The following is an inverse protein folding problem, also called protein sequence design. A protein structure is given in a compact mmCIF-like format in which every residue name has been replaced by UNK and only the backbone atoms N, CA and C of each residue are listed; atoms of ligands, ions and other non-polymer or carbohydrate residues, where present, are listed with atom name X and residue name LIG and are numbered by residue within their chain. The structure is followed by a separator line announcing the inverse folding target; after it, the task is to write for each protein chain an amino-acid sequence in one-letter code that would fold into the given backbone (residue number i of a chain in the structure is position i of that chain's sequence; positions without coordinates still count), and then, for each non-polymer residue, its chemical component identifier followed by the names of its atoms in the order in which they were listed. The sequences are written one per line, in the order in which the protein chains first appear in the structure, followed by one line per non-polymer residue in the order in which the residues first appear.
data_IF_462398383634
#
_entry.id   IF_462398383634
#
_cell.length_a   1.000
_cell.length_b   1.000
_cell.length_c   1.000
_cell.angle_alpha   90.00
_cell.angle_beta   90.00
_cell.angle_gamma   90.00
#
_symmetry.space_group_name_H-M   'P 1'
#
loop_
_entity.id
_entity.type
_entity.pdbx_description
1 polymer ?
#
# COMPACT_ATOMS: atom_id res chain seq x y z
N UNK A 1 3.67 -21.58 33.72
CA UNK A 1 2.78 -21.22 32.07
C UNK A 1 1.36 -21.07 32.44
N UNK A 2 0.94 -19.55 32.55
CA UNK A 2 0.07 -19.32 32.48
C UNK A 2 -0.67 -18.38 30.88
N UNK A 3 -1.54 -18.95 30.82
CA UNK A 3 -2.01 -18.34 29.14
C UNK A 3 -3.01 -17.19 29.90
N UNK A 4 -2.45 -15.91 29.10
CA UNK A 4 -3.32 -14.65 29.60
C UNK A 4 -4.75 -14.90 28.38
N UNK A 5 -5.80 -15.06 29.29
CA UNK A 5 -7.42 -15.18 28.48
C UNK A 5 -6.84 -14.31 27.35
N UNK A 6 -7.00 -14.84 26.16
CA UNK A 6 -7.64 -14.18 24.67
C UNK A 6 -8.52 -13.16 24.75
N UNK A 7 -8.60 -11.60 24.50
CA UNK A 7 -9.33 -10.52 24.76
C UNK A 7 -10.66 -11.47 24.10
N UNK A 8 -11.75 -11.36 24.76
CA UNK A 8 -12.82 -11.52 24.39
C UNK A 8 -12.98 -10.14 23.38
N UNK A 9 -13.59 -10.53 22.45
CA UNK A 9 -14.73 -9.63 21.68
C UNK A 9 -15.59 -8.95 21.90
N UNK A 10 -15.77 -7.22 21.99
CA UNK A 10 -17.00 -7.48 22.69
C UNK A 10 -18.10 -7.76 21.53
N UNK A 11 -19.52 -8.22 21.81
CA UNK A 11 -20.19 -8.68 21.24
C UNK A 11 -20.95 -7.42 20.82
N UNK A 12 -21.80 -6.96 19.67
CA UNK A 12 -22.05 -5.60 19.00
C UNK A 12 -24.04 -5.89 19.85
N UNK A 13 -24.25 -4.87 19.92
CA UNK A 13 -25.80 -4.29 20.44
C UNK A 13 -26.69 -4.45 19.17
N UNK A 14 -28.01 -5.38 19.61
CA UNK A 14 -28.59 -5.45 18.40
C UNK A 14 -28.88 -4.28 17.54
N UNK A 15 -28.45 -4.02 16.20
CA UNK A 15 -28.41 -3.16 15.50
C UNK A 15 -27.15 -1.96 14.95
N UNK A 16 -26.05 -2.78 15.62
CA UNK A 16 -25.33 -1.92 15.46
C UNK A 16 -24.37 -2.20 14.44
N UNK A 17 -23.56 -2.03 12.94
CA UNK A 17 -22.62 -2.66 12.25
C UNK A 17 -21.70 -2.87 12.59
N UNK A 18 -21.52 -4.48 12.50
CA UNK A 18 -19.53 -4.74 12.48
C UNK A 18 -18.75 -4.54 11.44
N UNK A 19 -17.92 -4.71 11.71
CA UNK A 19 -16.90 -4.81 10.55
C UNK A 19 -17.05 -5.67 9.16
N UNK A 20 -17.67 -6.79 9.79
CA UNK A 20 -17.61 -7.96 9.01
C UNK A 20 -18.89 -7.94 8.09
N UNK A 21 -20.10 -7.02 8.81
CA UNK A 21 -21.41 -6.57 7.81
C UNK A 21 -20.80 -5.89 7.11
N UNK A 22 -20.00 -4.36 6.93
CA UNK A 22 -19.45 -2.89 6.38
C UNK A 22 -18.50 -4.05 5.07
N UNK A 23 -17.67 -4.67 5.16
CA UNK A 23 -17.01 -5.28 3.89
C UNK A 23 -17.64 -6.22 3.70
N UNK A 24 -18.44 -7.06 3.96
CA UNK A 24 -19.20 -7.75 3.59
C UNK A 24 -20.15 -7.45 2.35
N UNK A 25 -20.91 -6.30 2.70
CA UNK A 25 -21.98 -5.63 2.05
C UNK A 25 -21.13 -4.80 0.88
N UNK A 26 -20.05 -3.94 1.21
CA UNK A 26 -18.68 -3.58 0.24
C UNK A 26 -18.78 -4.86 -1.15
N UNK A 27 -18.12 -5.72 -0.65
CA UNK A 27 -17.60 -7.36 -1.46
C UNK A 27 -19.14 -7.13 -2.46
N UNK A 28 -20.07 -7.26 -1.65
CA UNK A 28 -21.67 -8.11 -2.36
C UNK A 28 -21.93 -7.03 -3.94
N UNK A 29 -21.61 -5.93 -3.25
CA UNK A 29 -22.06 -4.11 -3.83
C UNK A 29 -21.10 -4.19 -5.40
N UNK A 30 -19.84 -4.59 -4.72
CA UNK A 30 -18.58 -4.32 -6.00
C UNK A 30 -18.53 -5.79 -7.06
N UNK A 31 -18.94 -6.57 -6.33
CA UNK A 31 -18.87 -8.24 -6.97
C UNK A 31 -20.05 -8.00 -8.36
N UNK A 32 -21.18 -7.05 -7.77
CA UNK A 32 -21.98 -6.85 -9.20
C UNK A 32 -21.52 -5.87 -9.98
N UNK A 33 -20.73 -5.02 -9.43
CA UNK A 33 -20.60 -3.56 -10.87
C UNK A 33 -19.23 -4.16 -11.59
N UNK A 34 -18.60 -5.50 -11.21
CA UNK A 34 -18.31 -6.50 -12.19
C UNK A 34 -18.63 -7.49 -12.83
N UNK A 35 -19.76 -8.11 -12.44
CA UNK A 35 -20.70 -9.60 -13.03
C UNK A 35 -19.91 -10.92 -12.19
N UNK A 36 -19.55 -10.24 -11.25
CA UNK A 36 -19.76 -11.82 -10.33
C UNK A 36 -21.07 -12.36 -9.79
N UNK A 37 -21.08 -13.46 -9.77
CA UNK A 37 -22.19 -14.22 -9.64
C UNK A 37 -22.58 -13.85 -7.86
N UNK A 38 -23.96 -13.80 -7.64
CA UNK A 38 -24.03 -14.00 -6.19
C UNK A 38 -23.53 -15.16 -5.03
N UNK A 39 -23.06 -16.48 -5.91
CA UNK A 39 -22.77 -17.45 -5.30
C UNK A 39 -21.35 -17.06 -4.98
N UNK A 40 -20.64 -16.77 -6.20
CA UNK A 40 -19.45 -16.62 -6.46
C UNK A 40 -18.98 -15.27 -4.89
N UNK A 41 -19.62 -14.29 -4.81
CA UNK A 41 -19.66 -13.29 -4.30
C UNK A 41 -20.08 -13.51 -2.31
N UNK A 42 -20.96 -14.64 -2.81
CA UNK A 42 -21.72 -15.48 -0.98
C UNK A 42 -19.90 -16.39 -0.31
N UNK A 43 -19.59 -17.01 -1.91
CA UNK A 43 -18.11 -17.86 -1.25
C UNK A 43 -17.19 -16.75 -0.85
N UNK A 44 -16.86 -15.98 -1.81
CA UNK A 44 -15.85 -15.30 -1.10
C UNK A 44 -15.96 -14.37 -0.04
N UNK A 45 -17.13 -13.97 0.26
CA UNK A 45 -17.66 -13.50 1.36
C UNK A 45 -17.20 -14.12 2.73
N UNK A 46 -17.79 -15.36 2.53
CA UNK A 46 -17.34 -16.50 3.67
C UNK A 46 -15.95 -16.56 3.60
N UNK A 47 -14.90 -16.45 2.60
CA UNK A 47 -13.72 -16.60 3.07
C UNK A 47 -13.04 -15.41 3.37
N UNK A 48 -13.35 -14.47 3.39
CA UNK A 48 -13.14 -13.05 3.99
C UNK A 48 -13.41 -12.98 5.36
N UNK A 49 -14.76 -13.52 5.83
CA UNK A 49 -15.15 -13.79 7.53
C UNK A 49 -14.45 -14.44 8.08
N UNK A 50 -14.18 -15.80 7.91
CA UNK A 50 -13.70 -17.22 8.12
C UNK A 50 -12.00 -16.32 8.97
N UNK A 51 -11.65 -15.75 7.45
CA UNK A 51 -10.15 -15.12 7.95
C UNK A 51 -9.89 -13.79 8.87
N UNK A 52 -11.37 -13.16 8.89
CA UNK A 52 -11.24 -12.07 9.91
C UNK A 52 -11.60 -12.79 11.37
N UNK A 53 -11.83 -13.63 11.19
CA UNK A 53 -12.41 -14.78 12.24
C UNK A 53 -13.06 -13.59 13.55
N UNK A 54 -12.93 -13.71 15.14
CA UNK A 54 -13.47 -13.03 16.19
C UNK A 54 -13.59 -11.84 15.55
N UNK A 55 -12.46 -11.11 15.02
CA UNK A 55 -12.88 -9.49 14.55
C UNK A 55 -13.96 -9.43 13.60
N UNK A 56 -14.24 -9.75 12.89
CA UNK A 56 -15.49 -9.46 11.66
C UNK A 56 -16.56 -9.22 12.61
N UNK A 57 -17.11 -9.78 13.71
CA UNK A 57 -17.93 -9.62 14.75
C UNK A 57 -17.75 -8.01 15.57
N UNK A 58 -16.47 -7.43 15.32
CA UNK A 58 -16.12 -6.17 16.23
C UNK A 58 -17.04 -5.03 15.65
N UNK A 59 -17.73 -4.27 16.88
CA UNK A 59 -18.34 -3.61 16.51
C UNK A 59 -17.48 -2.09 15.75
N UNK A 60 -18.42 -1.11 14.76
CA UNK A 60 -17.33 -0.10 14.08
C UNK A 60 -17.63 1.10 14.47
N UNK A 61 -18.65 1.40 16.21
CA UNK A 61 -18.74 1.97 17.14
C UNK A 61 -17.27 1.72 17.68
N UNK A 62 -16.58 0.73 17.82
CA UNK A 62 -15.21 0.73 18.90
C UNK A 62 -14.22 0.97 18.05
N UNK A 63 -12.95 1.56 18.67
CA UNK A 63 -11.80 1.76 17.04
C UNK A 63 -11.41 0.89 17.01
N UNK A 64 -10.50 0.95 16.02
CA UNK A 64 -9.52 -0.63 15.04
C UNK A 64 -9.14 -1.00 16.13
N UNK A 65 -9.12 -2.90 15.72
CA UNK A 65 -8.47 -3.06 16.88
C UNK A 65 -6.67 -3.64 16.75
N UNK A 66 -6.00 -3.20 15.91
CA UNK A 66 -4.77 -2.65 16.12
C UNK A 66 -4.45 -1.62 14.59
N UNK A 67 -2.91 -0.72 15.03
CA UNK A 67 -2.95 0.12 13.83
C UNK A 67 -2.89 -0.52 12.11
N UNK A 68 -3.27 -1.14 11.90
CA UNK A 68 -3.02 -1.98 10.50
C UNK A 68 -2.15 -0.93 9.46
N UNK A 69 -1.23 -1.22 8.90
CA UNK A 69 -0.36 -0.37 7.52
C UNK A 69 -1.12 -0.80 6.68
N UNK A 70 -2.34 -1.34 6.55
CA UNK A 70 -2.53 -1.94 4.96
C UNK A 70 -3.58 -1.02 4.44
N UNK A 71 -4.39 -0.25 5.53
CA UNK A 71 -5.36 1.02 5.29
C UNK A 71 -4.91 2.25 5.88
N UNK A 72 -5.34 3.68 5.29
CA UNK A 72 -5.10 4.62 5.70
C UNK A 72 -5.69 5.06 7.39
N UNK A 73 -6.74 4.67 7.43
CA UNK A 73 -7.62 4.15 8.23
C UNK A 73 -7.76 2.71 9.26
N UNK A 74 -6.39 2.10 9.26
CA UNK A 74 -6.30 0.88 10.18
C UNK A 74 -7.98 -0.37 9.51
N UNK A 75 -8.18 -0.16 9.02
CA UNK A 75 -9.43 -1.35 8.31
C UNK A 75 -8.34 -2.37 7.89
N UNK A 76 -8.91 -3.35 8.19
CA UNK A 76 -8.27 -4.59 7.77
C UNK A 76 -8.31 -4.76 6.08
N UNK A 77 -8.83 -4.33 5.57
CA UNK A 77 -9.46 -4.41 3.87
C UNK A 77 -9.51 -3.55 3.33
N UNK A 78 -8.79 -3.99 2.01
CA UNK A 78 -8.74 -2.65 1.15
C UNK A 78 -8.92 -3.23 -0.79
N UNK A 79 -9.55 -3.17 -1.17
CA UNK A 79 -10.18 -3.36 -2.59
C UNK A 79 -9.72 -3.24 -3.35
N UNK A 80 -9.15 -4.00 -4.90
CA UNK A 80 -8.93 -3.15 -6.16
C UNK A 80 -9.36 -3.56 -7.75
N UNK A 81 -9.75 -2.58 -8.24
CA UNK A 81 -10.02 -2.91 -9.49
C UNK A 81 -8.93 -3.07 -10.37
N UNK A 82 -8.66 -4.10 -11.15
CA UNK A 82 -7.57 -3.83 -12.65
C UNK A 82 -8.41 -4.15 -13.75
N UNK A 83 -7.87 -2.81 -14.27
CA UNK A 83 -8.55 -3.14 -15.84
C UNK A 83 -7.74 -3.71 -16.95
N UNK A 84 -8.22 -3.68 -18.25
CA UNK A 84 -7.29 -4.30 -18.86
C UNK A 84 -8.41 -3.87 -20.04
N UNK A 85 -7.38 -3.50 -21.52
CA UNK A 85 -8.17 -3.13 -22.59
C UNK A 85 -9.55 -4.41 -23.09
N UNK A 86 -10.74 -4.55 -23.17
CA UNK A 86 -11.92 -5.50 -24.13
C UNK A 86 -11.93 -6.97 -22.76
N UNK A 87 -11.97 -6.21 -21.91
CA UNK A 87 -12.45 -7.73 -20.54
C UNK A 87 -12.65 -6.05 -19.35
N UNK A 88 -13.49 -7.33 -18.80
CA UNK A 88 -14.18 -6.67 -17.35
C UNK A 88 -13.11 -6.58 -16.21
N UNK A 89 -13.13 -5.54 -15.12
CA UNK A 89 -12.27 -5.39 -14.89
C UNK A 89 -11.92 -6.44 -13.53
N UNK A 90 -11.09 -7.15 -13.63
CA UNK A 90 -10.53 -7.80 -11.93
C UNK A 90 -11.05 -7.40 -10.76
N UNK A 91 -11.46 -8.07 -10.31
CA UNK A 91 -11.86 -7.13 -9.11
C UNK A 91 -10.94 -8.09 -7.85
N UNK A 92 -10.06 -7.69 -6.48
CA UNK A 92 -9.81 -8.14 -5.62
C UNK A 92 -10.06 -7.34 -4.57
N UNK A 93 -9.71 -8.19 -3.39
CA UNK A 93 -9.85 -7.70 -1.70
C UNK A 93 -8.34 -8.35 -1.23
N UNK A 94 -7.46 -7.59 -0.86
CA UNK A 94 -6.44 -7.74 0.00
C UNK A 94 -7.01 -7.52 1.60
N UNK A 95 -6.60 -8.41 2.83
CA UNK A 95 -6.91 -8.36 4.12
C UNK A 95 -6.09 -8.67 4.77
N UNK A 96 -6.00 -8.18 6.13
CA UNK A 96 -4.84 -8.41 7.31
C UNK A 96 -5.42 -9.72 8.30
N UNK A 97 -5.29 -11.24 7.89
CA UNK A 97 -6.08 -11.84 8.77
C UNK A 97 -5.97 -11.60 10.09
N UNK A 98 -4.70 -11.36 10.92
CA UNK A 98 -4.27 -11.11 12.44
C UNK A 98 -4.52 -9.86 12.63
N UNK A 99 -5.26 -8.97 12.26
CA UNK A 99 -5.59 -7.57 12.83
C UNK A 99 -5.72 -7.53 14.14
N UNK A 100 -6.42 -8.30 14.52
CA UNK A 100 -6.74 -8.01 16.07
C UNK A 100 -5.86 -8.80 16.93
N UNK A 101 -4.83 -9.17 16.66
CA UNK A 101 -3.47 -9.73 17.36
C UNK A 101 -2.33 -8.25 17.80
N UNK A 102 -2.50 -8.96 19.47
CA UNK A 102 -1.36 -7.90 20.24
C UNK A 102 -0.05 -7.57 19.67
N UNK A 103 0.36 -8.80 19.12
CA UNK A 103 2.06 -8.34 18.22
C UNK A 103 2.06 -9.33 17.34
N UNK A 104 3.12 -8.87 16.14
CA UNK A 104 3.16 -9.57 14.47
C UNK A 104 3.30 -11.07 14.76
N UNK A 105 4.37 -11.13 15.48
CA UNK A 105 4.29 -12.93 15.76
C UNK A 105 3.06 -14.11 15.74
N UNK A 106 2.28 -13.50 16.88
CA UNK A 106 0.63 -13.72 16.54
C UNK A 106 -0.02 -13.98 15.62
N UNK A 107 0.06 -12.23 14.96
CA UNK A 107 -0.67 -11.77 13.72
C UNK A 107 -0.24 -12.83 12.68
N UNK A 108 1.24 -13.07 12.56
CA UNK A 108 1.41 -13.35 11.61
C UNK A 108 1.15 -15.02 11.39
N UNK A 109 0.70 -16.44 12.65
CA UNK A 109 0.19 -16.88 12.66
C UNK A 109 -1.04 -17.31 12.40
N UNK A 110 -2.04 -16.64 12.54
CA UNK A 110 -3.18 -16.45 12.25
C UNK A 110 -3.55 -16.15 10.71
N UNK A 111 -1.99 -15.32 9.84
CA UNK A 111 -2.23 -14.97 8.32
C UNK A 111 -1.95 -16.40 8.05
N UNK A 112 -1.07 -17.21 8.33
CA UNK A 112 -0.86 -18.56 7.95
C UNK A 112 -2.13 -19.50 8.02
N UNK A 113 -2.51 -19.69 8.89
CA UNK A 113 -3.49 -20.42 9.22
C UNK A 113 -4.64 -20.23 8.24
N UNK A 114 -5.20 -18.88 8.02
CA UNK A 114 -5.63 -18.37 7.00
C UNK A 114 -5.66 -19.01 5.18
N UNK A 115 -4.27 -18.97 5.10
CA UNK A 115 -3.60 -19.67 3.92
C UNK A 115 -3.54 -20.77 3.76
N UNK A 116 -3.10 -21.67 4.61
CA UNK A 116 -3.52 -22.88 5.08
C UNK A 116 -4.56 -23.26 4.84
N UNK A 117 -5.77 -23.19 5.15
CA UNK A 117 -7.38 -23.32 5.50
C UNK A 117 -7.66 -23.01 3.76
N UNK A 118 -6.96 -21.72 3.05
CA UNK A 118 -7.32 -21.83 1.52
C UNK A 118 -6.96 -22.97 0.92
N UNK A 119 -6.10 -22.90 1.43
CA UNK A 119 -4.66 -24.56 0.23
C UNK A 119 -5.50 -25.31 0.21
N UNK A 120 -5.94 -26.01 1.60
CA UNK A 120 -6.83 -27.16 2.00
C UNK A 120 -8.05 -27.26 1.04
N UNK A 121 -8.18 -25.62 1.12
CA UNK A 121 -10.12 -26.05 0.29
C UNK A 121 -10.10 -25.93 -1.01
N UNK A 122 -9.23 -25.74 -1.67
CA UNK A 122 -9.10 -25.42 -3.25
C UNK A 122 -7.90 -26.17 -3.66
N UNK A 123 -7.23 -26.45 -2.69
CA UNK A 123 -5.86 -27.44 -3.38
C UNK A 123 -4.83 -27.26 -3.96
N UNK A 124 -4.57 -26.02 -3.20
CA UNK A 124 -3.38 -25.46 -3.80
C UNK A 124 -1.51 -25.78 -2.92
N UNK A 125 -0.06 -25.91 -3.28
CA UNK A 125 0.78 -26.17 -2.68
C UNK A 125 0.61 -24.69 -1.65
N UNK A 126 1.72 -24.72 -0.67
CA UNK A 126 2.27 -23.13 0.12
C UNK A 126 3.38 -23.75 0.35
N UNK A 127 4.15 -24.51 -0.25
CA UNK A 127 5.45 -25.00 -0.27
C UNK A 127 6.89 -23.94 -0.49
N UNK A 128 6.20 -22.95 -1.46
CA UNK A 128 6.66 -21.59 -1.82
C UNK A 128 6.82 -20.86 -0.24
N UNK A 129 5.67 -20.64 0.47
CA UNK A 129 5.71 -19.46 1.38
C UNK A 129 6.07 -20.04 2.59
N UNK A 130 6.37 -22.10 2.93
CA UNK A 130 6.40 -22.56 4.00
C UNK A 130 8.38 -22.31 3.56
N UNK A 131 8.64 -22.41 2.40
CA UNK A 131 10.45 -22.21 2.50
C UNK A 131 11.19 -20.58 2.69
N UNK A 132 10.08 -20.14 3.25
CA UNK A 132 10.21 -18.66 3.33
C UNK A 132 9.64 -18.06 5.05
N UNK A 133 9.00 -18.94 6.30
CA UNK A 133 8.55 -18.90 6.80
C UNK A 133 9.16 -18.42 8.07
N UNK A 134 10.56 -18.98 8.63
CA UNK A 134 11.34 -18.49 9.17
C UNK A 134 11.90 -17.01 8.77
N UNK A 135 12.20 -16.67 7.97
CA UNK A 135 12.72 -15.18 6.79
C UNK A 135 11.56 -14.25 7.81
N UNK A 136 10.25 -14.38 7.38
CA UNK A 136 8.92 -13.47 7.15
C UNK A 136 8.27 -13.45 8.88
N UNK A 137 7.93 -14.56 9.00
CA UNK A 137 7.27 -14.59 10.03
C UNK A 137 8.35 -15.20 11.92
N UNK A 138 9.48 -14.74 12.06
CA UNK A 138 10.13 -14.97 13.15
C UNK A 138 8.95 -14.52 14.70
N UNK A 139 9.62 -15.05 15.37
CA UNK A 139 8.51 -14.89 16.45
C UNK A 139 8.37 -13.51 17.69
N UNK A 140 9.86 -13.15 17.35
CA UNK A 140 9.34 -11.82 17.40
C UNK A 140 9.71 -10.81 16.18
N UNK A 141 8.47 -10.85 15.61
CA UNK A 141 8.27 -10.00 14.04
C UNK A 141 8.50 -8.91 14.54
N UNK A 142 9.37 -7.63 13.80
CA UNK A 142 8.78 -6.45 13.79
C UNK A 142 7.63 -5.65 13.04
N UNK A 143 7.34 -4.47 12.76
CA UNK A 143 5.94 -4.15 11.58
C UNK A 143 6.63 -3.59 10.71
N UNK A 144 6.16 -3.33 9.30
CA UNK A 144 4.48 -2.76 9.76
C UNK A 144 3.64 -3.64 9.84
N UNK A 145 3.80 -5.04 9.05
CA UNK A 145 2.90 -5.84 8.97
C UNK A 145 3.82 -7.29 9.12
N UNK A 146 2.98 -8.70 9.20
CA UNK A 146 3.11 -9.69 9.08
C UNK A 146 2.63 -10.64 7.92
N UNK A 147 1.31 -10.72 8.02
CA UNK A 147 1.01 -11.48 6.92
C UNK A 147 -0.41 -10.75 6.15
N UNK A 148 -0.31 -10.35 4.46
CA UNK A 148 -1.40 -9.94 4.50
C UNK A 148 -1.64 -11.28 3.22
N UNK A 149 -3.24 -10.98 2.71
CA UNK A 149 -3.57 -11.91 1.40
C UNK A 149 -4.50 -11.23 0.44
N UNK A 150 -4.01 -11.52 -0.68
CA UNK A 150 -4.80 -10.80 -1.49
C UNK A 150 -5.72 -12.07 -2.65
N UNK A 151 -7.07 -12.11 -2.70
CA UNK A 151 -7.59 -12.76 -3.61
C UNK A 151 -8.20 -11.86 -4.82
N UNK A 152 -7.91 -13.09 -5.83
CA UNK A 152 -8.13 -12.01 -7.41
C UNK A 152 -9.33 -12.96 -7.41
N UNK A 153 -10.31 -11.96 -7.69
CA UNK A 153 -12.29 -12.93 -7.50
C UNK A 153 -12.58 -13.01 -9.10
N UNK A 154 -12.68 -14.25 -8.88
CA UNK A 154 -12.77 -14.97 -10.49
C UNK A 154 -14.21 -15.60 -10.67
N UNK A 155 -14.68 -15.32 -11.55
CA UNK A 155 -16.12 -16.41 -11.60
C UNK A 155 -15.72 -17.86 -11.38
N UNK A 156 -16.47 -18.68 -10.74
CA UNK A 156 -16.10 -19.82 -10.47
C UNK A 156 -15.60 -20.69 -8.96
N UNK A 157 -15.20 -19.75 -8.11
CA UNK A 157 -15.51 -19.68 -7.35
C UNK A 157 -13.92 -20.03 -6.23
N UNK A 158 -13.08 -19.82 -7.81
CA UNK A 158 -11.68 -20.27 -7.15
C UNK A 158 -11.17 -18.77 -7.51
N UNK A 159 -10.59 -18.50 -6.13
CA UNK A 159 -9.38 -17.06 -6.63
C UNK A 159 -8.17 -17.38 -6.92
N UNK A 160 -7.50 -16.28 -7.65
CA UNK A 160 -6.37 -16.20 -7.56
C UNK A 160 -5.87 -15.66 -6.43
N UNK A 161 -4.58 -16.38 -5.32
CA UNK A 161 -4.46 -16.61 -3.84
C UNK A 161 -3.02 -15.49 -4.24
N UNK A 162 -2.55 -14.44 -3.21
CA UNK A 162 -1.44 -13.99 -3.25
C UNK A 162 -1.20 -13.28 -1.67
N UNK A 163 0.10 -14.20 -1.39
CA UNK A 163 0.43 -13.62 0.14
C UNK A 163 1.63 -12.10 -0.39
N UNK A 164 1.33 -11.43 1.09
CA UNK A 164 2.14 -10.17 1.34
C UNK A 164 3.11 -10.68 2.59
N UNK A 165 4.41 -10.34 2.80
CA UNK A 165 4.89 -10.39 3.69
C UNK A 165 6.05 -9.12 3.87
N UNK A 166 6.37 -8.96 5.14
CA UNK A 166 7.28 -7.96 5.43
C UNK A 166 8.99 -8.61 5.30
N UNK A 167 9.71 -7.46 4.71
CA UNK A 167 10.85 -7.98 4.27
C UNK A 167 11.70 -7.17 5.65
N UNK A 168 10.89 -6.64 6.28
CA UNK A 168 12.08 -5.87 7.66
C UNK A 168 11.56 -7.00 8.96
N UNK A 169 10.71 -7.72 9.06
CA UNK A 169 9.85 -8.56 9.68
C UNK A 169 11.09 -8.80 10.59
N UNK A 170 12.95 -8.51 10.42
CA UNK A 170 13.87 -8.68 11.57
C UNK A 170 14.58 -7.50 11.42
N UNK A 171 13.74 -6.74 11.22
CA UNK A 171 14.33 -5.13 11.11
C UNK A 171 14.42 -4.60 10.02
N UNK A 172 14.54 -3.12 9.65
CA UNK A 172 14.62 -2.76 8.44
C UNK A 172 16.04 -2.57 8.03
N UNK A 173 17.17 -2.52 8.72
CA UNK A 173 18.12 -2.98 8.45
C UNK A 173 18.72 -4.22 7.63
N UNK A 174 17.89 -4.65 7.59
CA UNK A 174 17.81 -6.27 7.20
C UNK A 174 17.23 -6.76 5.83
N UNK A 175 16.34 -5.77 5.85
CA UNK A 175 15.52 -5.83 4.80
C UNK A 175 15.84 -6.38 3.04
N UNK A 176 17.01 -5.80 2.93
CA UNK A 176 17.99 -6.41 1.47
C UNK A 176 18.23 -7.50 1.60
N UNK A 177 18.98 -7.80 2.84
CA UNK A 177 19.66 -9.31 2.76
C UNK A 177 17.79 -10.49 3.08
N UNK A 178 16.55 -10.37 3.55
CA UNK A 178 15.80 -10.68 3.63
C UNK A 178 15.07 -11.18 2.24
N UNK A 179 15.31 -10.48 1.41
CA UNK A 179 14.74 -9.99 -0.02
C UNK A 179 15.52 -11.25 -0.86
N UNK A 180 17.02 -10.77 -0.63
CA UNK A 180 17.94 -11.84 -1.31
C UNK A 180 18.02 -12.84 -1.33
N UNK A 181 17.57 -13.26 0.32
CA UNK A 181 17.75 -14.65 0.49
C UNK A 181 16.42 -15.19 0.35
N UNK A 182 15.58 -14.74 0.13
CA UNK A 182 13.93 -15.13 0.01
C UNK A 182 13.99 -15.22 -1.92
N UNK A 183 14.70 -15.27 -2.95
CA UNK A 183 14.75 -15.04 -4.21
C UNK A 183 15.69 -15.98 -4.10
N UNK A 184 16.89 -16.34 -3.42
CA UNK A 184 17.67 -17.52 -3.53
C UNK A 184 17.06 -18.69 -3.23
N UNK A 185 16.40 -18.82 -2.33
CA UNK A 185 15.52 -19.94 -1.84
C UNK A 185 14.40 -20.52 -2.92
N UNK A 186 13.74 -19.65 -3.63
CA UNK A 186 13.20 -19.58 -4.33
C UNK A 186 13.47 -19.92 -5.76
N UNK A 187 14.45 -20.06 -5.90
CA UNK A 187 15.58 -20.51 -6.80
C UNK A 187 15.79 -19.34 -8.26
N UNK A 188 15.42 -18.48 -7.55
CA UNK A 188 15.81 -16.70 -8.62
C UNK A 188 17.40 -16.21 -7.77
N UNK A 189 18.37 -16.81 -8.21
CA UNK A 189 19.77 -15.99 -7.60
C UNK A 189 20.09 -15.23 -7.95
N UNK A 190 19.93 -14.82 -9.05
CA UNK A 190 20.23 -13.54 -10.24
C UNK A 190 19.18 -12.57 -9.98
N UNK A 191 18.39 -12.54 -9.41
CA UNK A 191 17.11 -11.81 -9.53
C UNK A 191 17.37 -10.45 -8.63
N UNK A 192 17.84 -10.46 -7.33
CA UNK A 192 18.40 -9.40 -6.26
C UNK A 192 18.99 -8.30 -7.25
N UNK A 193 20.43 -8.69 -7.96
CA UNK A 193 20.81 -7.99 -8.73
C UNK A 193 20.43 -7.22 -10.09
N UNK A 194 19.10 -7.68 -10.43
CA UNK A 194 18.61 -6.39 -11.21
C UNK A 194 17.24 -6.04 -10.62
N UNK A 195 16.96 -6.03 -9.25
CA UNK A 195 16.11 -4.87 -8.63
C UNK A 195 17.37 -3.30 -8.94
N UNK A 196 16.33 -2.58 -9.19
CA UNK A 196 16.87 -0.85 -9.14
C UNK A 196 17.16 -0.66 -7.19
N UNK A 197 18.11 0.44 -7.26
CA UNK A 197 18.37 0.84 -6.01
C UNK A 197 17.35 1.26 -5.59
N UNK A 198 16.72 1.07 -4.12
CA UNK A 198 15.98 1.15 -3.07
C UNK A 198 16.22 1.94 -1.77
N UNK A 199 14.97 3.06 -1.60
CA UNK A 199 14.98 3.27 -0.67
C UNK A 199 14.47 2.58 0.97
N UNK A 200 14.11 1.35 0.15
CA UNK A 200 13.32 0.27 0.96
C UNK A 200 12.65 -0.78 0.38
N UNK A 201 12.57 -1.90 0.95
CA UNK A 201 11.49 -3.37 0.16
C UNK A 201 10.36 -3.13 0.97
N UNK A 202 9.31 -2.66 0.90
CA UNK A 202 7.96 -2.34 1.67
C UNK A 202 7.67 -4.38 1.41
N UNK A 203 7.43 -4.94 0.76
CA UNK A 203 6.92 -5.66 0.46
C UNK A 203 7.18 -7.16 -0.26
N UNK A 204 7.67 -8.43 -0.20
CA UNK A 204 7.69 -9.15 -1.08
C UNK A 204 6.36 -10.17 -1.11
N UNK A 205 5.45 -10.72 -2.16
CA UNK A 205 4.42 -10.84 -2.50
C UNK A 205 4.68 -12.11 -3.25
N UNK A 206 4.02 -13.17 -3.15
CA UNK A 206 4.05 -14.53 -3.92
C UNK A 206 2.18 -15.07 -4.34
N UNK A 207 2.47 -15.32 -5.32
CA UNK A 207 1.09 -16.11 -5.96
C UNK A 207 0.78 -17.01 -6.25
N UNK A 208 0.20 -17.58 -5.56
CA UNK A 208 0.18 -19.08 -4.84
C UNK A 208 -1.34 -19.62 -5.49
N UNK A 209 -1.53 -20.57 -5.59
CA UNK A 209 -2.42 -21.58 -6.17
C UNK A 209 -2.21 -21.31 -7.76
N UNK A 210 -3.52 -21.78 -8.49
CA UNK A 210 -4.05 -21.81 -9.99
C UNK A 210 -3.31 -20.26 -11.42
N UNK A 211 -1.90 -20.35 -11.27
CA UNK A 211 -1.24 -19.05 -11.91
C UNK A 211 -0.67 -19.98 -12.94
N UNK A 212 -1.21 -19.34 -14.30
CA UNK A 212 -0.59 -19.39 -15.72
C UNK A 212 0.63 -19.85 -15.65
N UNK A 213 1.33 -18.62 -14.78
CA UNK A 213 2.75 -18.22 -14.63
C UNK A 213 2.71 -17.56 -13.30
N UNK A 214 3.12 -18.54 -12.15
CA UNK A 214 3.44 -17.81 -10.29
C UNK A 214 4.42 -17.04 -10.06
N UNK A 215 4.45 -16.03 -9.79
CA UNK A 215 5.47 -14.99 -9.88
C UNK A 215 5.86 -14.63 -8.30
N UNK A 216 7.13 -14.37 -8.15
CA UNK A 216 7.01 -13.64 -6.53
C UNK A 216 7.63 -12.13 -7.22
N UNK A 217 7.18 -10.96 -6.31
CA UNK A 217 7.08 -10.09 -6.66
C UNK A 217 7.67 -9.07 -5.08
N UNK A 218 8.74 -8.29 -5.93
CA UNK A 218 9.33 -7.35 -4.92
C UNK A 218 9.30 -5.74 -5.27
N UNK A 219 8.81 -5.55 -4.14
CA UNK A 219 8.30 -4.16 -4.19
C UNK A 219 9.43 -3.23 -3.58
N UNK A 220 9.29 -2.19 -4.40
CA UNK A 220 10.74 -1.07 -4.09
C UNK A 220 10.19 -0.17 -3.65
N UNK A 221 10.35 0.94 -2.78
CA UNK A 221 10.14 2.02 -2.21
C UNK A 221 11.17 3.29 -2.70
N UNK A 222 10.71 4.40 -3.61
CA UNK A 222 11.06 5.32 -4.40
C UNK A 222 10.87 7.09 -3.22
N UNK A 223 11.66 7.44 -2.70
CA UNK A 223 11.32 8.66 -2.07
C UNK A 223 11.89 9.80 -3.30
N UNK A 224 11.02 11.01 -3.44
CA UNK A 224 11.49 12.19 -4.24
C UNK A 224 11.35 11.30 -5.76
N UNK A 225 10.64 10.07 -6.18
CA UNK A 225 10.24 9.86 -7.81
C UNK A 225 10.25 11.17 -8.27
N UNK A 226 10.66 11.20 -9.41
CA UNK A 226 10.55 12.06 -10.78
C UNK A 226 10.12 10.99 -12.18
N UNK A 227 9.56 12.08 -12.93
CA UNK A 227 8.91 11.02 -14.41
C UNK A 227 10.50 10.04 -14.71
N UNK A 228 10.70 11.20 -14.79
CA UNK A 228 12.37 10.46 -15.51
C UNK A 228 12.88 9.13 -14.79
N UNK A 229 12.88 9.11 -12.90
CA UNK A 229 13.32 8.33 -12.79
C UNK A 229 12.15 7.04 -13.10
N UNK A 230 11.05 7.40 -13.23
CA UNK A 230 9.97 6.12 -12.99
C UNK A 230 10.08 5.97 -14.92
N UNK A 231 10.70 6.22 -15.61
CA UNK A 231 11.03 5.81 -16.98
C UNK A 231 12.20 5.23 -17.01
N UNK A 232 12.89 5.68 -16.50
CA UNK A 232 14.67 4.79 -16.66
C UNK A 232 14.15 3.38 -15.23
N UNK A 233 13.09 3.06 -14.60
CA UNK A 233 12.96 1.94 -13.65
C UNK A 233 12.04 0.77 -14.18
N UNK A 234 11.72 1.51 -15.66
CA UNK A 234 10.63 0.79 -16.59
C UNK A 234 11.27 0.23 -17.75
N UNK A 235 12.46 0.26 -17.96
CA UNK A 235 12.96 0.29 -19.17
C UNK A 235 13.48 -1.53 -19.89
N UNK A 236 13.30 -2.15 -18.69
CA UNK A 236 13.46 -3.44 -19.08
C UNK A 236 12.01 -4.08 -19.35
N UNK A 237 10.59 -3.32 -18.66
CA UNK A 237 9.63 -4.18 -18.93
C UNK A 237 8.84 -4.06 -20.09
N UNK A 238 9.23 -3.22 -21.45
CA UNK A 238 8.66 -2.99 -22.55
C UNK A 238 7.65 -2.19 -22.33
N UNK A 239 7.65 -1.19 -21.33
CA UNK A 239 6.84 -0.14 -21.47
C UNK A 239 7.65 1.19 -22.00
N UNK A 240 6.76 1.78 -22.68
CA UNK A 240 6.77 2.91 -23.64
C UNK A 240 7.38 4.10 -22.78
N UNK A 241 8.05 4.83 -22.92
CA UNK A 241 8.56 5.79 -21.83
C UNK A 241 7.42 6.97 -21.99
N UNK A 242 6.85 7.17 -22.89
CA UNK A 242 5.76 7.95 -23.03
C UNK A 242 4.31 7.75 -22.66
N UNK A 243 3.92 6.36 -22.50
CA UNK A 243 3.14 6.56 -21.16
C UNK A 243 3.68 5.91 -19.82
N UNK A 244 4.36 5.59 -19.88
CA UNK A 244 5.06 5.83 -18.08
C UNK A 244 5.12 7.39 -17.28
N UNK A 245 5.24 7.95 -18.64
CA UNK A 245 6.01 9.71 -18.47
C UNK A 245 4.11 10.40 -18.29
N UNK A 246 3.69 9.69 -19.03
CA UNK A 246 2.17 10.10 -19.10
C UNK A 246 1.35 9.65 -17.77
N UNK A 247 1.20 8.35 -17.66
CA UNK A 247 0.75 7.85 -16.55
C UNK A 247 1.33 8.71 -15.03
N UNK A 248 2.70 8.83 -14.83
CA UNK A 248 3.18 9.42 -13.69
C UNK A 248 2.46 11.04 -13.40
N UNK A 249 2.57 11.82 -14.65
CA UNK A 249 2.10 13.09 -14.54
C UNK A 249 0.58 13.06 -14.20
N UNK A 250 -0.65 12.66 -14.78
CA UNK A 250 -1.52 12.28 -14.98
C UNK A 250 -2.20 11.92 -13.44
N UNK A 251 -1.36 10.90 -13.04
CA UNK A 251 -1.93 10.29 -11.65
C UNK A 251 -1.13 11.09 -10.68
N UNK A 252 -0.02 11.73 -10.60
CA UNK A 252 0.87 12.82 -9.49
C UNK A 252 -0.09 14.21 -9.93
N UNK A 253 -0.30 14.73 -10.74
CA UNK A 253 -1.49 16.22 -11.37
C UNK A 253 -0.32 16.89 -10.92
N UNK A 254 -0.69 18.10 -10.74
CA UNK A 254 -0.08 19.30 -10.84
C UNK A 254 0.50 19.00 -9.03
N UNK A 255 1.98 18.69 -9.46
CA UNK A 255 2.97 18.77 -8.22
C UNK A 255 2.73 20.21 -7.61
N UNK A 256 2.32 20.83 -6.28
CA UNK A 256 2.35 21.67 -5.70
C UNK A 256 4.10 22.91 -6.01
N UNK A 257 3.72 23.94 -6.14
CA UNK A 257 5.01 24.52 -6.19
C UNK A 257 6.37 24.14 -5.59
N UNK A 258 6.35 23.91 -4.15
CA UNK A 258 7.11 23.12 -3.48
C UNK A 258 8.15 21.57 -3.92
N UNK A 259 7.43 21.22 -4.92
CA UNK A 259 7.13 19.98 -5.59
C UNK A 259 8.54 20.13 -6.49
N UNK A 260 9.47 21.11 -6.95
CA UNK A 260 10.00 21.49 -7.93
C UNK A 260 11.20 21.82 -6.81
N UNK A 261 12.50 20.87 -7.24
CA UNK A 261 13.91 21.30 -6.96
C UNK A 261 14.07 22.16 -7.74
N UNK A 262 15.88 22.84 -7.47
CA UNK A 262 16.43 23.93 -7.99
C UNK A 262 16.73 23.49 -9.69
N UNK A 263 16.32 22.76 -10.12
CA UNK A 263 16.98 22.25 -11.21
C UNK A 263 15.37 22.29 -12.18
N UNK A 264 14.06 22.26 -11.37
CA UNK A 264 13.05 22.33 -12.06
C UNK A 264 12.09 20.87 -12.22
N UNK A 265 12.74 20.32 -11.69
CA UNK A 265 12.25 18.81 -12.13
C UNK A 265 11.24 18.34 -10.67
N UNK A 266 10.25 18.10 -11.13
CA UNK A 266 8.85 17.51 -10.63
C UNK A 266 8.70 16.27 -10.02
N UNK A 267 8.65 16.08 -8.79
CA UNK A 267 9.09 15.08 -7.69
C UNK A 267 8.16 15.00 -6.57
N UNK A 268 7.25 13.26 -6.45
CA UNK A 268 6.93 13.28 -5.40
C UNK A 268 7.35 13.36 -3.72
N UNK A 269 7.63 13.96 -3.30
CA UNK A 269 7.70 14.44 -2.47
C UNK A 269 6.98 14.09 -0.61
N UNK A 270 6.14 13.85 -1.02
CA UNK A 270 4.95 13.51 0.56
C UNK A 270 5.42 12.10 0.18
N UNK A 271 4.07 10.95 -0.09
CA UNK A 271 4.05 9.69 0.59
C UNK A 271 4.57 8.91 -1.13
N UNK A 272 5.44 8.37 -0.95
CA UNK A 272 6.54 7.44 -1.96
C UNK A 272 6.09 6.80 -2.63
N UNK A 273 6.00 6.90 -3.97
CA UNK A 273 5.81 6.06 -5.57
C UNK A 273 6.63 4.89 -4.90
N UNK A 274 5.75 3.35 -5.20
CA UNK A 274 6.57 2.11 -5.93
C UNK A 274 6.27 1.82 -6.39
N UNK A 275 7.72 0.69 -6.98
CA UNK A 275 7.62 -0.02 -8.13
C UNK A 275 7.28 -1.54 -7.63
N UNK A 276 7.39 -2.11 -8.51
CA UNK A 276 6.98 -3.77 -8.28
C UNK A 276 7.36 -4.76 -9.62
N UNK A 277 8.96 -5.54 -9.18
CA UNK A 277 9.25 -6.12 -10.38
C UNK A 277 8.43 -8.08 -10.17
N UNK A 278 8.39 -8.00 -11.12
CA UNK A 278 7.69 -9.88 -11.01
C UNK A 278 8.55 -10.59 -11.65
N UNK A 279 9.19 -11.48 -10.85
CA UNK A 279 9.61 -12.81 -11.38
C UNK A 279 9.23 -14.14 -12.07
N UNK A 280 8.65 -14.93 -13.31
CA UNK A 280 8.58 -16.08 -13.14
C UNK A 280 9.77 -17.10 -13.20
N UNK A 281 9.08 -18.20 -13.04
CA UNK A 281 10.43 -19.43 -13.54
C UNK A 281 10.98 -19.67 -14.59
N UNK A 282 12.27 -19.54 -14.09
CA UNK A 282 13.58 -19.24 -15.38
C UNK A 282 13.71 -17.95 -15.55
N UNK A 283 13.27 -16.72 -14.96
CA UNK A 283 13.82 -15.61 -15.41
C UNK A 283 14.96 -15.34 -14.46
N UNK A 284 16.02 -14.79 -15.34
CA UNK A 284 17.35 -13.85 -14.41
C UNK A 284 16.36 -12.35 -14.63
N UNK A 285 15.68 -12.01 -15.56
CA UNK A 285 15.56 -10.77 -15.47
C UNK A 285 13.95 -10.16 -14.86
N UNK A 286 12.56 -9.22 -14.36
CA UNK A 286 11.64 -9.09 -13.83
C UNK A 286 10.96 -9.46 -15.30
N UNK A 287 10.34 -10.09 -15.24
CA UNK A 287 8.70 -10.64 -16.59
C UNK A 287 7.85 -9.42 -16.20
N UNK A 288 7.96 -8.74 -15.37
CA UNK A 288 6.76 -7.59 -14.66
C UNK A 288 7.19 -6.42 -13.79
N UNK A 289 6.42 -5.70 -14.75
CA UNK A 289 6.91 -4.21 -13.65
C UNK A 289 5.53 -3.15 -13.46
N UNK A 290 5.97 -2.75 -12.10
CA UNK A 290 4.19 -2.19 -11.92
C UNK A 290 4.89 -0.59 -11.65
N UNK A 291 4.46 0.51 -11.58
CA UNK A 291 4.24 2.00 -11.69
C UNK A 291 3.29 1.86 -10.15
N UNK A 292 3.30 2.36 -8.84
CA UNK A 292 2.46 2.92 -7.97
C UNK A 292 1.93 3.47 -7.81
N UNK A 293 1.35 4.77 -7.93
CA UNK A 293 1.52 6.20 -7.24
C UNK A 293 0.13 6.54 -6.10
N UNK A 294 0.55 6.81 -4.89
CA UNK A 294 -0.57 7.07 -4.03
C UNK A 294 -1.03 8.27 -4.55
N UNK A 295 -1.81 8.11 -5.06
CA UNK A 295 -2.94 9.70 -5.63
C UNK A 295 -3.61 10.35 -4.66
N UNK A 296 -3.93 9.45 -3.19
CA UNK A 296 -5.05 10.18 -2.37
C UNK A 296 -3.49 11.14 -1.49
N UNK A 297 -2.46 11.14 -1.79
CA UNK A 297 -1.40 11.83 -1.25
C UNK A 297 -0.97 13.49 -2.22
N UNK A 298 -1.83 13.00 -3.47
CA UNK A 298 -1.49 14.53 -4.44
C UNK A 298 -2.96 14.65 -4.63
N UNK A 299 -4.09 14.64 -4.21
CA UNK A 299 -5.44 15.09 -4.52
C UNK A 299 -6.44 16.24 -3.82
N UNK A 300 -7.19 16.54 -3.98
CA UNK A 300 -7.96 17.76 -3.23
C UNK A 300 -8.60 16.20 -2.29
N UNK A 301 -9.46 15.79 -3.21
CA UNK A 301 -10.49 14.74 -2.93
C UNK A 301 -10.28 13.26 -3.86
N UNK A 302 -11.56 13.00 -3.63
CA UNK A 302 -11.87 11.49 -4.40
C UNK A 302 -12.00 11.75 -5.28
N UNK A 303 -12.98 13.22 -6.07
CA UNK A 303 -13.67 13.31 -7.45
C UNK A 303 -12.38 13.64 -8.27
N UNK A 304 -11.30 14.33 -7.28
CA UNK A 304 -10.52 15.02 -8.40
C UNK A 304 -9.24 13.72 -8.56
N UNK A 305 -9.41 12.41 -7.70
CA UNK A 305 -8.64 11.44 -7.79
C UNK A 305 -9.76 9.95 -8.71
N UNK A 306 -10.80 10.48 -9.32
CA UNK A 306 -11.65 9.87 -9.87
C UNK A 306 -11.60 10.19 -11.77
N UNK A 307 -11.50 11.70 -11.82
CA UNK A 307 -10.83 12.36 -12.45
C UNK A 307 -9.50 12.01 -13.13
N UNK A 308 -8.49 11.67 -12.36
CA UNK A 308 -7.40 11.43 -12.88
C UNK A 308 -7.32 9.73 -13.41
N UNK A 309 -7.98 8.82 -12.77
CA UNK A 309 -8.45 7.81 -12.63
C UNK A 309 -8.98 7.46 -13.60
N UNK A 310 -9.67 8.22 -14.27
CA UNK A 310 -11.00 8.05 -15.34
C UNK A 310 -9.72 8.47 -16.58
N UNK A 311 -8.79 9.70 -16.61
CA UNK A 311 -8.14 10.25 -17.59
C UNK A 311 -7.31 8.86 -18.22
N UNK A 312 -7.00 8.28 -17.10
CA UNK A 312 -5.85 6.77 -17.48
C UNK A 312 -6.29 6.34 -18.68
N UNK A 313 -7.99 5.49 -17.60
CA UNK A 313 -8.75 4.78 -17.86
C UNK A 313 -9.12 4.99 -19.33
N UNK A 314 -9.43 5.85 -19.92
CA UNK A 314 -9.52 6.22 -21.45
C UNK A 314 -8.31 6.47 -21.96
N UNK A 315 -7.30 6.75 -21.27
CA UNK A 315 -5.83 6.97 -22.26
C UNK A 315 -5.31 5.52 -22.49
N UNK A 316 -5.68 4.83 -21.79
CA UNK A 316 -5.13 2.97 -22.22
C UNK A 316 -6.33 2.21 -22.84
N UNK A 317 -7.16 2.70 -23.48
CA UNK A 317 -8.52 2.19 -24.02
C UNK A 317 -9.12 1.35 -23.15
N UNK A 318 -9.26 1.54 -21.98
CA UNK A 318 -10.19 0.93 -20.94
C UNK A 318 -11.52 1.57 -20.71
N UNK A 319 -12.56 0.90 -20.27
CA UNK A 319 -14.06 1.75 -19.76
C UNK A 319 -13.56 2.24 -18.52
N UNK A 320 -13.67 3.39 -18.27
CA UNK A 320 -13.45 4.08 -16.82
C UNK A 320 -14.97 3.84 -16.31
N UNK A 321 -16.14 3.29 -16.98
CA UNK A 321 -18.07 3.12 -16.09
C UNK A 321 -17.75 2.33 -15.03
N UNK A 322 -17.21 1.08 -15.18
CA UNK A 322 -16.84 0.24 -13.90
C UNK A 322 -16.18 0.38 -12.81
N UNK A 323 -15.19 1.95 -12.96
CA UNK A 323 -14.87 2.22 -11.57
C UNK A 323 -15.37 3.10 -10.89
N UNK A 324 -16.84 4.12 -11.92
CA UNK A 324 -16.98 5.13 -11.46
C UNK A 324 -18.37 4.53 -10.52
N UNK A 325 -19.02 3.35 -10.97
CA UNK A 325 -20.43 1.78 -10.39
C UNK A 325 -19.60 1.72 -8.99
N UNK A 326 -18.67 1.51 -9.32
CA UNK A 326 -18.04 0.57 -8.01
C UNK A 326 -17.33 1.53 -7.02
N UNK A 327 -16.94 2.98 -6.87
CA UNK A 327 -16.80 3.98 -6.02
C UNK A 327 -18.89 4.17 -5.79
N UNK A 328 -19.64 3.98 -6.27
CA UNK A 328 -21.23 4.61 -5.75
C UNK A 328 -21.83 3.47 -4.79
N UNK A 329 -21.18 2.20 -5.67
CA UNK A 329 -21.41 1.00 -4.40
C UNK A 329 -20.61 0.65 -3.23
N UNK A 330 -19.59 1.53 -3.23
CA UNK A 330 -18.26 1.08 -2.03
C UNK A 330 -19.24 2.28 -1.15
N UNK A 331 -19.14 3.59 -1.08
CA UNK A 331 -20.00 4.53 -0.45
C UNK A 331 -20.69 5.25 -0.74
N UNK A 332 -21.38 5.94 0.16
CA UNK A 332 -22.69 6.27 0.25
C UNK A 332 -22.32 8.26 0.22
N UNK A 333 -21.01 8.85 0.53
CA UNK A 333 -20.38 9.47 0.63
C UNK A 333 -20.23 10.28 -0.81
N UNK A 334 -20.12 11.83 -0.84
CA UNK A 334 -19.60 12.36 -2.17
C UNK A 334 -18.06 11.98 -2.42
N UNK A 335 -17.75 12.29 -2.76
CA UNK A 335 -16.04 12.22 -3.61
C UNK A 335 -15.87 13.15 -3.19
N UNK A 336 -16.13 14.24 -3.24
CA UNK A 336 -15.64 15.92 -2.91
C UNK A 336 -15.70 16.19 -1.18
N UNK A 337 -16.16 15.56 -1.00
CA UNK A 337 -16.29 14.87 1.32
C UNK A 337 -15.04 14.92 1.94
N UNK A 338 -14.09 14.45 1.03
CA UNK A 338 -13.06 13.23 1.90
C UNK A 338 -12.44 13.39 0.09
N UNK A 339 -10.97 12.65 1.18
CA UNK A 339 -9.79 12.09 0.50
C UNK A 339 -9.43 10.96 0.82
N UNK A 340 -8.91 9.74 -0.21
CA UNK A 340 -8.32 8.27 0.19
C UNK A 340 -8.95 7.46 -0.31
N UNK A 341 -10.44 7.41 -0.66
CA UNK A 341 -11.17 6.22 -1.03
C UNK A 341 -10.26 5.53 -1.99
N UNK A 342 -9.53 6.48 -3.71
CA UNK A 342 -8.81 6.09 -3.96
C UNK A 342 -7.44 6.17 -3.64
N UNK A 343 -6.93 4.77 -3.42
CA UNK A 343 -5.66 5.06 -2.55
C UNK A 343 -4.05 4.99 -3.18
N UNK A 344 -4.64 3.90 -4.25
CA UNK A 344 -3.19 4.36 -5.36
C UNK A 344 -3.89 3.84 -6.72
N UNK A 345 -3.24 4.60 -7.50
CA UNK A 345 -3.24 4.08 -9.08
C UNK A 345 -1.82 3.32 -9.60
N UNK A 346 -2.09 2.21 -10.18
CA UNK A 346 -1.19 1.37 -10.76
C UNK A 346 -1.29 1.65 -12.60
N UNK A 347 0.08 1.26 -12.76
CA UNK A 347 0.19 1.33 -14.54
C UNK A 347 1.31 0.11 -13.99
N UNK A 348 0.45 -1.43 -14.87
CA UNK A 348 1.08 -2.45 -14.48
C UNK A 348 1.38 -3.23 -15.77
N UNK A 349 2.87 -3.74 -16.25
CA UNK A 349 3.37 -4.21 -17.29
C UNK A 349 3.63 -5.51 -17.23
N UNK A 350 3.62 -6.68 -18.02
CA UNK A 350 3.74 -8.04 -17.81
C UNK A 350 3.93 -8.24 -19.20
N UNK A 351 4.95 -9.07 -19.25
CA UNK A 351 5.72 -9.77 -20.64
C UNK A 351 4.42 -10.64 -21.18
N UNK A 352 4.16 -10.52 -22.38
CA UNK A 352 3.06 -10.78 -23.07
C UNK A 352 1.59 -10.92 -22.59
N UNK A 353 1.40 -10.00 -21.97
CA UNK A 353 0.23 -8.94 -21.73
C UNK A 353 -0.36 -7.87 -21.94
N UNK A 354 -1.39 -7.61 -22.04
CA UNK A 354 -1.74 -5.87 -22.38
C UNK A 354 -1.58 -5.57 -21.17
N UNK A 355 -0.77 -4.13 -20.95
CA UNK A 355 -0.65 -3.25 -19.88
C UNK A 355 -2.45 -3.08 -19.34
N UNK A 356 -1.98 -2.61 -17.57
CA UNK A 356 -3.28 -3.00 -17.21
C UNK A 356 -3.44 -1.50 -16.33
N UNK A 357 -4.27 -0.87 -16.10
CA UNK A 357 -4.54 0.03 -14.62
C UNK A 357 -5.34 -0.10 -13.63
N UNK A 358 -4.95 -0.36 -12.31
CA UNK A 358 -4.90 -0.88 -11.28
C UNK A 358 -5.72 0.62 -10.85
N UNK A 359 -6.88 0.47 -9.89
CA UNK A 359 -7.44 1.37 -9.14
C UNK A 359 -7.27 1.00 -7.53
N UNK A 360 -6.52 1.22 -6.16
CA UNK A 360 -7.22 0.57 -5.16
C UNK A 360 -8.10 1.63 -4.03
N UNK A 361 -8.63 0.74 -3.50
CA UNK A 361 -9.97 1.66 -3.03
C UNK A 361 -10.61 1.00 -1.66
N UNK A 362 -9.82 1.68 -0.88
CA UNK A 362 -10.17 1.74 1.04
C UNK A 362 -11.74 1.21 0.99
N UNK A 363 -11.33 0.82 1.85
CA UNK A 363 -12.91 0.03 2.93
C UNK A 363 -13.53 1.41 3.59
N UNK A 364 -12.90 1.95 4.16
CA UNK A 364 -13.04 3.74 5.15
C UNK A 364 -14.06 3.02 6.04
N UNK A 365 -14.22 1.97 6.90
CA UNK A 365 -14.40 1.79 8.09
C UNK A 365 -14.63 2.07 9.29
N UNK A 366 -13.45 2.74 9.28
CA UNK A 366 -12.98 3.66 10.57
C UNK A 366 -13.14 5.05 10.36
N UNK A 367 -12.60 5.48 9.45
CA UNK A 367 -11.97 7.50 9.00
C UNK A 367 -12.11 7.29 7.29
N UNK A 368 -13.43 8.43 7.28
CA UNK A 368 -12.36 9.26 6.08
C UNK A 368 -12.21 10.71 6.20
N UNK A 369 -10.96 10.73 5.52
CA UNK A 369 -10.36 11.48 5.49
C UNK A 369 -10.89 12.71 5.23
N UNK A 370 -10.67 14.23 5.95
CA UNK A 370 -11.26 15.20 5.08
C UNK A 370 -10.80 15.77 3.58
N UNK A 371 -11.06 16.16 3.10
CA UNK A 371 -10.44 16.76 1.43
C UNK A 371 -9.01 17.48 2.29
N UNK A 372 -8.38 17.65 1.41
CA UNK A 372 -6.59 18.66 1.49
C UNK A 372 -7.56 19.98 1.11
N UNK A 373 -7.00 21.16 1.87
CA UNK A 373 -6.95 22.67 1.73
C UNK A 373 -6.17 22.40 0.24
N UNK A 374 -6.65 23.31 -0.79
CA UNK A 374 -5.40 24.10 -1.23
C UNK A 374 -4.53 24.63 -0.61
N UNK A 375 -3.00 24.90 -0.68
CA UNK A 375 -2.61 26.22 -0.53
C UNK A 375 -3.35 27.13 -0.91
N UNK A 376 -3.80 28.09 -0.60
CA UNK A 376 -4.50 29.05 -0.92
C UNK A 376 -3.32 29.83 -1.18
N UNK A 377 -2.96 30.81 -2.41
CA UNK A 377 -2.62 31.57 -2.95
C UNK A 377 -1.94 32.58 -1.32
N UNK A 378 -0.62 32.23 -1.35
CA UNK A 378 0.12 33.35 -0.60
C UNK A 378 0.45 34.34 -1.40
N UNK A 379 -0.35 34.90 -1.52
CA UNK A 379 -0.63 36.37 -3.25
C UNK A 379 -1.40 37.59 -1.95
N UNK A 380 -1.09 37.61 -1.49
CA UNK A 380 -1.34 39.19 -0.81
C UNK A 380 -0.59 39.30 0.62
N UNK A 381 0.62 39.75 0.38
CA UNK A 381 1.14 40.58 1.49
C UNK A 381 0.41 42.11 1.96
N UNK A 382 -0.42 42.52 2.99
CA UNK A 382 -0.96 43.77 3.78
C UNK A 382 0.57 44.41 3.62
N UNK A 383 0.79 45.33 2.93
CA UNK A 383 1.82 47.01 3.18
C UNK A 383 1.97 47.27 4.71
N UNK A 384 2.39 46.59 5.58
CA UNK A 384 3.04 47.18 7.05
C UNK A 384 3.29 48.36 6.95
N UNK A 385 2.54 49.38 6.74
CA UNK A 385 3.03 51.01 7.30
C UNK A 385 4.08 50.69 8.51
N UNK A 386 5.42 51.30 7.84
CA UNK A 386 6.57 51.88 8.85
C UNK A 386 5.77 52.97 9.91
N UNK A 387 5.82 52.58 11.61
CA UNK A 387 5.53 53.43 12.15
C UNK A 387 7.21 53.69 13.02
N UNK A 388 7.89 54.39 12.78
CA UNK A 388 9.20 54.75 13.36
C UNK A 388 8.34 55.93 14.82
N UNK A 389 9.15 54.58 15.82
CA UNK A 389 9.54 55.55 17.24
C UNK A 389 11.09 55.31 17.65
N UNK A 390 11.72 56.10 16.89
CA UNK A 390 13.41 56.42 17.71
C UNK A 390 12.86 56.82 19.26
N UNK A 391 14.12 56.25 20.58
CA UNK A 391 15.09 56.26 19.81
C UNK A 391 15.68 56.05 21.61
N UNK A 392 16.86 56.17 22.17
CA UNK A 392 18.23 55.06 22.42
C UNK A 392 18.49 54.77 23.38
N UNK A 393 19.49 54.28 24.09
CA UNK A 393 20.60 54.50 25.01
C UNK A 393 21.19 53.26 25.22
N UNK A 394 22.43 52.79 25.13
CA UNK A 394 23.96 53.18 25.52
C UNK A 394 24.75 51.90 24.30
N UNK A 395 25.87 52.88 24.02
CA UNK A 395 27.30 52.32 23.55
C UNK A 395 28.43 52.17 24.96
N UNK A 396 28.73 51.74 24.34
CA UNK A 396 30.32 51.20 24.69
C UNK A 396 30.98 49.84 24.80
N UNK A 397 31.73 49.26 23.83
CA UNK A 397 33.19 49.11 23.61
C UNK A 397 33.81 48.23 24.82
N UNK A 398 34.66 47.58 24.45
CA UNK A 398 35.43 47.07 23.25
C UNK A 398 36.70 45.81 23.53
N UNK A 399 37.10 45.46 22.68
CA UNK A 399 38.30 44.54 22.80
C UNK A 399 38.59 43.12 22.41
N UNK A 400 39.16 42.45 21.76
CA UNK A 400 40.41 41.51 21.58
C UNK A 400 39.56 39.91 21.31
N UNK A 401 39.67 39.67 19.92
CA UNK A 401 40.20 38.01 19.60
C UNK A 401 41.50 37.55 20.01
N UNK A 402 42.17 36.24 19.42
CA UNK A 402 41.44 35.02 19.60
C UNK A 402 41.96 33.82 20.33
N UNK A 403 41.66 32.56 19.89
CA UNK A 403 42.22 31.40 20.24
C UNK A 403 41.66 30.87 21.51
N UNK A 404 40.92 29.61 21.76
CA UNK A 404 41.44 28.24 21.04
C UNK A 404 40.11 26.88 21.38
N UNK A 405 40.47 25.98 20.60
CA UNK A 405 39.58 24.90 20.59
C UNK A 405 39.10 23.97 21.25
N UNK A 406 37.96 23.23 21.26
CA UNK A 406 37.62 21.97 22.06
C UNK A 406 36.20 22.03 22.59
N UNK A 407 34.90 20.83 22.36
CA UNK A 407 34.33 20.15 23.19
C UNK A 407 33.94 19.28 22.05
N UNK A 408 34.19 18.25 21.63
CA UNK A 408 33.31 17.11 21.48
C UNK A 408 32.40 16.78 23.11
N UNK A 409 31.17 16.83 22.94
CA UNK A 409 30.49 15.94 23.91
C UNK A 409 29.88 14.54 23.38
N UNK A 410 30.70 13.37 24.16
CA UNK A 410 30.17 12.19 23.53
C UNK A 410 29.61 11.89 25.57
N UNK A 411 28.19 11.27 25.52
CA UNK A 411 28.10 10.64 27.00
C UNK A 411 27.84 9.23 26.03
N UNK A 412 28.63 8.72 27.18
CA UNK A 412 28.71 6.76 27.00
C UNK A 412 27.51 6.14 28.01
N UNK A 413 26.95 4.95 28.29
CA UNK A 413 26.50 3.92 28.52
C UNK A 413 27.43 3.59 29.25
N UNK A 414 27.13 3.08 30.47
CA UNK A 414 27.87 2.40 31.80
C UNK A 414 27.09 1.22 32.41
N UNK A 415 27.79 -0.22 32.01
CA UNK A 415 26.31 -1.34 32.50
C UNK A 415 26.57 -1.75 33.69
N UNK A 416 26.05 -2.49 33.88
CA UNK A 416 25.59 -3.61 35.12
C UNK A 416 26.01 -5.38 34.92
N UNK A 417 27.44 -5.13 35.56
CA UNK A 417 27.32 -6.40 34.95
C UNK A 417 26.78 -7.84 36.35
N UNK A 418 27.03 -9.00 35.82
CA UNK A 418 27.57 -10.02 36.10
C UNK A 418 27.38 -11.35 35.00
#
# INVERSE_FOLDING_TARGET
MSSLPEAATPAAEPGETTLGEHVLGQLRRLGATVGLSEADTALYGQVLLDSLAGSARRPLSLPPASPSFLSDDHTPVEFSLASTANAAPALRVLVEPGWAHGDMGDSGRAGLEAIRAMAARWDFSTEQLDALEDLFLPAAAEGPLSLWYALDLRAGGVPGVKVYLNPSAAGPEHAARTVREALRRLGYDKAFAQLPPAAGYPFLALDLGDWKSPRVKVYVKHAGMSADDACALSHSSGASAADIRSFFHTAAGSLAPSGREADGTRRLLRRSALTCHSFTEGDSEPSGFTLHIPVRDYVRDDEEALARATALLTRFGMDPTALSRSLGALTRRRLSDGVGLIAYLALVYERNRQPRITAYLSSEAYLTRPPQEQDAQSGLLPAQRTKNTSNPGREAADHASPHTAQKEVTWSRTASKL
#
